data_IF_610738119859
#
_entry.id   IF_610738119859
#
_cell.length_a   1.000
_cell.length_b   1.000
_cell.length_c   1.000
_cell.angle_alpha   90.00
_cell.angle_beta   90.00
_cell.angle_gamma   90.00
#
_symmetry.space_group_name_H-M   'P 1'
#
loop_
_entity.id
_entity.type
_entity.pdbx_description
1 polymer ?
#
# COMPACT_ATOMS: atom_id res chain seq x y z
N UNK A 1 -1.62 -14.19 -2.59
CA UNK A 1 -0.49 -13.48 -1.13
C UNK A 1 -0.41 -14.65 -0.85
N UNK A 2 1.10 -14.35 0.06
CA UNK A 2 1.88 -15.47 1.03
C UNK A 2 2.46 -14.15 2.08
N UNK A 3 2.33 -14.71 3.37
CA UNK A 3 2.88 -14.43 4.73
C UNK A 3 3.56 -15.00 5.13
N UNK A 4 5.39 -14.57 5.48
CA UNK A 4 5.83 -15.53 6.59
C UNK A 4 6.28 -14.89 7.64
N UNK A 5 6.14 -14.97 8.48
CA UNK A 5 7.13 -14.25 10.10
C UNK A 5 7.48 -15.26 11.29
N UNK A 6 8.08 -14.91 11.94
CA UNK A 6 9.25 -15.50 12.77
C UNK A 6 8.91 -14.18 14.23
N UNK A 7 8.37 -14.86 14.97
CA UNK A 7 8.22 -14.19 16.45
C UNK A 7 10.06 -13.94 16.61
N UNK A 8 10.36 -12.65 17.23
CA UNK A 8 11.46 -11.79 17.79
C UNK A 8 11.37 -11.43 19.38
N UNK A 9 12.29 -11.14 20.37
CA UNK A 9 12.00 -10.01 21.45
C UNK A 9 13.61 -9.33 21.50
N UNK A 10 13.70 -8.49 20.76
CA UNK A 10 14.94 -7.44 20.62
C UNK A 10 14.74 -6.24 20.86
N UNK A 11 15.11 -5.72 21.60
CA UNK A 11 15.67 -3.89 21.64
C UNK A 11 16.51 -3.73 20.41
N UNK A 12 15.33 -2.86 19.42
CA UNK A 12 15.95 -2.02 18.38
C UNK A 12 17.64 -1.81 18.49
N UNK A 13 18.23 -1.95 17.23
CA UNK A 13 19.36 -1.38 17.21
C UNK A 13 19.93 -1.79 15.94
N UNK A 14 20.73 -1.30 15.22
CA UNK A 14 21.53 -1.10 14.00
C UNK A 14 21.82 -2.92 13.66
N UNK A 15 22.79 -3.49 14.83
CA UNK A 15 23.02 -4.54 14.14
C UNK A 15 21.70 -5.41 14.56
N UNK A 16 20.92 -5.48 15.31
CA UNK A 16 19.38 -5.98 15.63
C UNK A 16 18.94 -5.91 14.02
N UNK A 17 18.32 -5.04 13.36
CA UNK A 17 18.35 -4.96 11.98
C UNK A 17 18.48 -5.73 11.20
N UNK A 18 20.17 -5.57 11.04
CA UNK A 18 20.60 -6.30 10.05
C UNK A 18 20.68 -7.67 9.99
N UNK A 19 20.45 -8.29 11.61
CA UNK A 19 20.04 -9.39 11.43
C UNK A 19 18.73 -9.90 11.13
N UNK A 20 17.56 -9.00 11.33
CA UNK A 20 16.32 -9.47 11.25
C UNK A 20 16.18 -9.26 9.68
N UNK A 21 16.84 -8.11 8.87
CA UNK A 21 17.10 -8.03 7.50
C UNK A 21 17.39 -9.20 7.03
N UNK A 22 18.59 -9.99 7.59
CA UNK A 22 19.03 -11.23 6.95
C UNK A 22 17.93 -12.51 7.08
N UNK A 23 17.48 -12.96 8.19
CA UNK A 23 16.28 -13.96 8.69
C UNK A 23 14.87 -13.24 7.91
N UNK A 24 14.70 -11.99 7.08
CA UNK A 24 13.55 -11.43 6.00
C UNK A 24 13.78 -11.97 4.83
N UNK A 25 15.42 -12.08 4.55
CA UNK A 25 15.82 -12.55 3.00
C UNK A 25 15.08 -14.15 3.18
N UNK A 26 15.81 -14.84 3.82
CA UNK A 26 15.00 -16.22 4.50
C UNK A 26 13.34 -16.26 4.39
N UNK A 27 12.92 -16.17 4.99
CA UNK A 27 11.53 -16.12 4.66
C UNK A 27 10.83 -15.35 3.67
N UNK A 28 11.34 -14.64 2.62
CA UNK A 28 10.86 -14.15 1.33
C UNK A 28 11.23 -15.17 0.49
N UNK A 29 12.42 -15.74 0.33
CA UNK A 29 12.61 -17.35 -0.45
C UNK A 29 11.45 -17.95 0.02
N UNK A 30 11.44 -18.24 0.98
CA UNK A 30 10.54 -19.82 1.31
C UNK A 30 8.55 -19.16 0.65
N UNK A 31 8.79 -17.82 1.01
CA UNK A 31 7.24 -17.33 0.19
C UNK A 31 7.57 -17.44 -0.82
N UNK A 32 8.24 -16.96 -1.73
CA UNK A 32 8.50 -17.03 -3.06
C UNK A 32 8.16 -18.59 -3.71
N UNK A 33 8.85 -19.59 -3.34
CA UNK A 33 8.87 -20.74 -3.13
C UNK A 33 7.23 -21.46 -2.99
N UNK A 34 6.80 -20.93 -1.92
CA UNK A 34 5.41 -21.63 -1.71
C UNK A 34 3.96 -20.90 -2.76
N UNK A 35 4.83 -19.84 -3.28
CA UNK A 35 3.81 -18.76 -4.55
C UNK A 35 3.99 -19.25 -5.86
N UNK A 36 4.92 -19.84 -6.39
CA UNK A 36 5.71 -20.63 -7.54
C UNK A 36 4.91 -21.96 -7.35
N UNK A 37 4.69 -22.67 -6.31
CA UNK A 37 4.48 -24.18 -6.32
C UNK A 37 2.57 -23.52 -6.09
N UNK A 38 1.79 -22.06 -6.06
CA UNK A 38 0.64 -22.39 -6.36
C UNK A 38 0.61 -21.84 -8.14
N UNK A 39 1.73 -22.04 -8.81
CA UNK A 39 1.62 -21.24 -9.67
C UNK A 39 1.65 -19.85 -10.64
N UNK A 40 1.71 -18.93 -9.61
CA UNK A 40 2.18 -17.68 -9.78
C UNK A 40 3.86 -17.44 -10.51
N UNK A 41 3.72 -16.60 -10.97
CA UNK A 41 4.64 -16.20 -12.09
C UNK A 41 5.28 -15.77 -10.88
N UNK A 42 6.63 -16.19 -10.57
CA UNK A 42 7.69 -15.39 -10.15
C UNK A 42 8.10 -13.76 -10.20
N UNK A 43 8.73 -13.77 -11.17
CA UNK A 43 8.61 -12.27 -11.87
C UNK A 43 7.51 -11.27 -11.59
N UNK A 44 6.23 -11.57 -11.46
CA UNK A 44 5.20 -10.62 -11.00
C UNK A 44 5.36 -10.51 -9.32
N UNK A 45 6.05 -11.12 -8.50
CA UNK A 45 5.51 -11.41 -7.43
C UNK A 45 7.08 -10.08 -7.10
N UNK A 46 6.35 -8.91 -6.15
CA UNK A 46 6.78 -8.27 -5.04
C UNK A 46 6.70 -8.09 -3.52
N UNK A 47 7.39 -8.47 -2.90
CA UNK A 47 7.74 -8.98 -1.22
C UNK A 47 8.26 -7.56 -0.34
N UNK A 48 7.54 -7.28 0.46
CA UNK A 48 7.98 -6.24 1.59
C UNK A 48 7.95 -6.80 2.65
N UNK A 49 9.20 -6.81 3.39
CA UNK A 49 9.40 -6.89 4.82
C UNK A 49 8.83 -5.71 6.12
N UNK A 50 8.46 -6.25 6.94
CA UNK A 50 8.14 -5.30 8.26
C UNK A 50 8.82 -5.97 9.44
N UNK A 51 9.46 -4.92 10.16
CA UNK A 51 9.38 -4.52 11.50
C UNK A 51 7.88 -4.70 12.36
N UNK A 52 7.80 -5.48 13.16
CA UNK A 52 6.85 -4.81 14.24
C UNK A 52 7.36 -4.32 15.75
N UNK A 53 6.94 -3.22 15.74
CA UNK A 53 8.06 -2.36 16.80
C UNK A 53 6.84 -1.44 17.87
N UNK A 54 7.02 -1.72 18.62
CA UNK A 54 6.80 -0.85 19.86
C UNK A 54 7.29 -0.53 21.05
N UNK A 55 7.43 0.33 21.71
CA UNK A 55 7.64 0.69 22.77
C UNK A 55 7.68 -0.86 24.08
N UNK A 56 8.70 -0.70 25.03
CA UNK A 56 9.37 -1.63 25.89
C UNK A 56 7.97 -1.19 27.02
N UNK A 57 7.11 -2.51 27.54
CA UNK A 57 6.15 -2.19 28.73
C UNK A 57 4.83 -1.59 27.82
N UNK A 58 5.12 -1.34 26.59
CA UNK A 58 3.45 -0.98 25.65
C UNK A 58 2.61 -2.12 25.23
N UNK A 59 1.52 -2.43 25.05
CA UNK A 59 0.74 -3.27 24.29
C UNK A 59 0.69 -2.60 23.04
N UNK A 60 1.05 -1.34 22.30
CA UNK A 60 0.95 -1.31 21.26
C UNK A 60 2.11 -1.69 20.47
N UNK A 61 1.94 -2.24 19.15
CA UNK A 61 2.77 -2.53 18.09
C UNK A 61 2.01 -1.93 17.10
N UNK A 62 3.23 -1.79 16.13
CA UNK A 62 2.98 -0.62 15.17
C UNK A 62 3.77 -1.91 13.88
N UNK A 63 3.70 -2.26 12.51
CA UNK A 63 3.81 -2.94 11.19
C UNK A 63 4.49 -1.77 10.38
N UNK A 64 6.18 -1.89 11.22
CA UNK A 64 6.66 -0.66 10.21
C UNK A 64 7.33 -1.36 8.66
N UNK A 65 7.19 -0.75 7.29
CA UNK A 65 7.62 -1.28 6.47
C UNK A 65 9.21 -1.21 6.12
N UNK A 66 9.97 -1.78 5.43
CA UNK A 66 11.38 -1.76 5.18
C UNK A 66 11.25 -0.33 4.12
N UNK A 67 11.93 0.78 5.09
CA UNK A 67 12.40 1.34 4.15
C UNK A 67 13.23 1.29 2.66
N UNK A 68 13.83 2.11 2.25
CA UNK A 68 15.22 2.19 1.41
C UNK A 68 16.30 2.15 1.89
N UNK A 69 16.64 2.76 2.90
CA UNK A 69 17.71 3.30 3.47
C UNK A 69 17.66 2.71 5.24
N UNK A 70 17.10 1.60 5.22
CA UNK A 70 16.74 0.52 6.51
C UNK A 70 16.50 1.45 7.57
N UNK A 71 16.33 2.17 7.37
CA UNK A 71 15.71 3.20 9.01
C UNK A 71 14.47 3.35 9.45
N UNK A 72 13.95 2.15 9.90
CA UNK A 72 13.13 1.58 10.58
C UNK A 72 12.93 2.35 11.89
N UNK A 73 13.19 3.18 12.54
CA UNK A 73 13.13 3.63 13.71
C UNK A 73 12.12 5.18 13.67
N UNK A 74 13.36 5.91 12.13
CA UNK A 74 12.35 7.31 11.28
C UNK A 74 11.23 7.00 11.48
N UNK A 75 11.07 5.64 10.63
CA UNK A 75 9.39 5.59 10.29
C UNK A 75 8.38 5.11 10.92
N UNK A 76 9.22 4.41 12.40
CA UNK A 76 8.18 4.01 13.45
C UNK A 76 7.51 5.40 14.09
N UNK A 77 8.55 6.43 14.68
CA UNK A 77 8.13 7.73 15.31
C UNK A 77 7.06 8.66 14.48
N UNK A 78 7.40 8.38 13.16
CA UNK A 78 6.81 8.86 12.05
C UNK A 78 5.01 8.62 12.30
N UNK A 79 5.15 6.90 12.27
CA UNK A 79 4.15 6.24 12.13
C UNK A 79 3.23 6.45 13.55
N UNK A 80 3.89 6.56 14.78
CA UNK A 80 3.41 6.78 16.24
C UNK A 80 2.83 7.85 16.42
N UNK A 81 3.76 8.74 15.65
CA UNK A 81 3.48 10.66 16.13
C UNK A 81 1.85 10.60 15.10
N UNK A 82 1.72 9.90 13.95
CA UNK A 82 0.64 10.54 13.22
C UNK A 82 -0.41 9.55 13.52
N UNK A 83 -0.31 8.19 13.87
CA UNK A 83 -1.49 7.59 14.92
C UNK A 83 -2.04 8.33 16.55
N UNK A 84 -0.88 8.42 17.15
CA UNK A 84 -0.87 8.21 18.64
C UNK A 84 -1.15 9.44 19.09
N UNK A 85 -0.09 10.62 18.28
CA UNK A 85 0.07 12.10 18.42
C UNK A 85 1.16 12.56 19.63
N UNK A 86 2.08 11.48 19.50
CA UNK A 86 3.02 11.64 20.82
C UNK A 86 4.25 10.39 20.30
N UNK A 87 5.28 10.36 20.52
CA UNK A 87 6.34 9.44 20.73
C UNK A 87 7.08 9.69 22.45
N UNK A 88 7.63 8.11 22.91
CA UNK A 88 8.11 8.40 23.96
C UNK A 88 9.87 8.09 23.77
N UNK A 89 10.28 8.75 23.09
CA UNK A 89 11.89 8.54 22.95
C UNK A 89 12.80 8.01 24.61
N UNK A 90 12.16 8.82 25.97
CA UNK A 90 13.37 7.63 26.93
C UNK A 90 12.92 6.05 26.66
N UNK A 91 11.67 5.72 26.25
CA UNK A 91 11.89 4.08 25.89
C UNK A 91 12.30 3.62 25.31
N UNK A 92 12.75 2.28 25.69
CA UNK A 92 13.92 1.17 24.20
C UNK A 92 12.28 0.71 22.98
N UNK A 93 12.63 1.05 22.26
CA UNK A 93 11.58 0.56 20.83
C UNK A 93 12.20 -1.25 20.90
N UNK A 94 11.37 -2.01 20.89
CA UNK A 94 11.47 -3.32 20.81
C UNK A 94 10.92 -3.84 19.46
N UNK A 95 11.69 -4.81 19.22
CA UNK A 95 10.90 -5.73 17.98
C UNK A 95 10.62 -7.21 18.37
N UNK A 96 8.96 -7.60 17.50
CA UNK A 96 8.52 -8.52 18.65
C UNK A 96 8.29 -10.01 17.50
N UNK A 97 8.40 -9.38 15.74
CA UNK A 97 8.87 -9.98 15.05
C UNK A 97 9.02 -9.40 13.71
N UNK A 98 9.47 -9.85 12.51
CA UNK A 98 9.86 -10.09 11.72
C UNK A 98 8.85 -10.66 10.19
N UNK A 99 8.42 -9.87 9.37
CA UNK A 99 7.01 -10.61 8.26
C UNK A 99 7.61 -10.33 7.31
N UNK A 100 7.52 -11.21 6.44
CA UNK A 100 7.60 -11.14 4.78
C UNK A 100 6.36 -11.00 4.39
N UNK A 101 5.80 -9.62 3.73
CA UNK A 101 4.33 -10.27 2.77
C UNK A 101 4.99 -10.37 1.37
N UNK A 102 4.54 -11.13 0.50
CA UNK A 102 4.50 -11.51 -1.30
C UNK A 102 3.34 -11.84 -1.71
N UNK A 103 3.35 -10.66 -2.18
CA UNK A 103 2.40 -10.61 -3.62
C UNK A 103 2.44 -10.82 -5.11
N UNK A 104 1.72 -12.05 -5.25
CA UNK A 104 2.14 -12.16 -7.01
C UNK A 104 0.79 -11.38 -7.95
N UNK A 105 1.46 -10.27 -8.85
CA UNK A 105 0.22 -10.28 -9.63
C UNK A 105 -0.60 -10.82 -10.75
N UNK A 106 -1.39 -11.14 -10.43
CA UNK A 106 -2.22 -11.91 -12.32
C UNK A 106 -1.80 -11.30 -13.06
N UNK A 107 -2.07 -10.29 -13.69
CA UNK A 107 -1.62 -9.73 -14.54
C UNK A 107 -1.00 -8.80 -14.50
N UNK A 108 0.37 -9.29 -15.40
CA UNK A 108 1.94 -8.09 -15.62
C UNK A 108 1.25 -6.72 -15.96
N UNK A 109 2.29 -5.48 -15.66
CA UNK A 109 1.36 -3.90 -15.89
C UNK A 109 0.30 -4.13 -16.69
N UNK A 110 -0.76 -4.05 -16.15
CA UNK A 110 -1.93 -4.05 -17.67
C UNK A 110 -1.22 -2.13 -17.45
N UNK A 111 -1.05 -1.94 -18.57
CA UNK A 111 -1.13 -0.61 -18.88
C UNK A 111 -2.73 -0.09 -18.80
N UNK A 112 -2.97 -0.19 -18.12
CA UNK A 112 -4.65 0.23 -17.63
C UNK A 112 -5.05 1.73 -17.97
N UNK A 113 -5.84 1.29 -19.02
CA UNK A 113 -6.04 2.89 -19.96
C UNK A 113 -6.91 3.61 -19.27
N UNK A 114 -6.33 4.80 -18.70
CA UNK A 114 -7.18 5.44 -17.67
C UNK A 114 -8.64 6.09 -18.13
N UNK A 115 -9.83 6.09 -17.74
CA UNK A 115 -11.15 6.65 -18.68
C UNK A 115 -11.13 8.21 -19.08
N UNK A 116 -10.27 8.56 -18.02
CA UNK A 116 -10.00 10.03 -17.61
C UNK A 116 -9.12 10.58 -19.41
N UNK A 117 -8.31 9.71 -19.25
CA UNK A 117 -6.94 9.78 -20.13
C UNK A 117 -7.55 9.83 -21.45
N UNK A 118 -8.80 8.64 -22.02
CA UNK A 118 -9.27 8.24 -22.80
C UNK A 118 -10.15 9.53 -23.20
N UNK A 119 -11.36 10.23 -21.96
CA UNK A 119 -12.45 11.39 -22.22
C UNK A 119 -11.19 12.77 -22.32
N UNK A 120 -10.72 12.98 -22.57
CA UNK A 120 -9.17 14.07 -22.50
C UNK A 120 -8.39 14.03 -23.85
N UNK A 121 -8.62 12.73 -24.42
CA UNK A 121 -8.12 12.58 -25.75
C UNK A 121 -8.59 12.77 -27.41
N UNK A 122 -9.86 11.84 -26.85
CA UNK A 122 -11.44 12.22 -27.40
C UNK A 122 -11.53 13.10 -28.09
N UNK A 123 -11.96 13.55 -29.31
CA UNK A 123 -12.25 15.04 -29.84
C UNK A 123 -14.05 15.31 -29.30
N UNK A 124 -14.09 16.22 -28.45
CA UNK A 124 -15.17 16.11 -27.97
C UNK A 124 -16.32 17.02 -29.19
N UNK A 125 -17.23 15.95 -30.16
CA UNK A 125 -17.83 16.52 -30.84
C UNK A 125 -19.37 16.56 -30.62
N UNK A 126 -20.05 17.79 -30.64
CA UNK A 126 -21.38 18.27 -30.51
C UNK A 126 -22.35 17.05 -31.21
N UNK A 127 -23.54 16.23 -30.08
CA UNK A 127 -24.48 15.61 -30.37
C UNK A 127 -25.13 16.19 -32.03
N UNK A 128 -25.24 15.57 -32.96
CA UNK A 128 -26.68 15.86 -33.93
C UNK A 128 -27.62 15.95 -33.23
N UNK A 129 -27.83 17.42 -33.99
CA UNK A 129 -29.65 17.93 -33.90
C UNK A 129 -30.26 17.11 -34.20
N UNK A 130 -31.62 17.01 -33.25
CA UNK A 130 -32.59 16.30 -33.44
C UNK A 130 -32.40 14.84 -33.16
N UNK A 131 -31.61 14.55 -32.38
CA UNK A 131 -31.66 13.52 -31.70
C UNK A 131 -31.85 13.18 -30.51
N UNK A 132 -32.60 14.26 -29.75
CA UNK A 132 -32.48 14.43 -28.35
C UNK A 132 -34.07 13.27 -28.58
N UNK A 133 -34.05 12.75 -27.66
CA UNK A 133 -35.31 11.60 -26.79
C UNK A 133 -36.01 12.37 -26.30
N UNK A 134 -35.89 13.32 -25.39
CA UNK A 134 -36.79 14.28 -24.83
C UNK A 134 -35.96 15.97 -24.49
N UNK A 135 -37.19 16.54 -24.17
CA UNK A 135 -36.86 18.00 -23.83
C UNK A 135 -37.45 17.95 -22.89
N UNK A 136 -36.86 18.97 -21.40
CA UNK A 136 -37.52 19.07 -19.89
C UNK A 136 -37.09 20.13 -19.79
N UNK A 137 -37.96 20.88 -19.12
CA UNK A 137 -38.02 22.38 -18.72
C UNK A 137 -36.75 22.19 -17.13
N UNK A 138 -35.15 22.85 -17.39
CA UNK A 138 -34.85 22.89 -16.15
C UNK A 138 -34.86 24.44 -15.64
N UNK A 139 -34.80 24.86 -14.17
CA UNK A 139 -34.98 25.75 -14.09
C UNK A 139 -33.28 26.52 -13.02
N UNK A 140 -32.98 27.67 -13.55
CA UNK A 140 -32.43 28.28 -12.82
C UNK A 140 -32.61 29.89 -12.27
N UNK A 141 -31.52 30.11 -11.59
CA UNK A 141 -32.19 31.88 -11.33
C UNK A 141 -32.19 32.35 -11.88
N UNK A 142 -32.15 32.96 -13.60
CA UNK A 142 -32.62 33.53 -14.62
C UNK A 142 -33.93 33.00 -15.21
N UNK A 143 -34.17 31.69 -15.04
CA UNK A 143 -35.53 31.37 -15.53
C UNK A 143 -35.82 30.02 -16.11
N UNK A 144 -36.79 29.49 -16.55
CA UNK A 144 -36.72 28.27 -16.97
C UNK A 144 -36.18 28.24 -18.18
N UNK A 145 -35.20 27.45 -18.23
CA UNK A 145 -34.71 26.54 -19.91
C UNK A 145 -34.98 25.48 -20.07
N UNK A 146 -35.42 25.08 -21.53
CA UNK A 146 -35.76 24.42 -21.99
C UNK A 146 -34.01 23.31 -22.19
N UNK A 147 -34.15 21.91 -22.03
CA UNK A 147 -33.43 20.89 -22.17
C UNK A 147 -33.03 20.11 -23.36
N UNK A 148 -32.40 19.70 -23.73
CA UNK A 148 -32.52 18.49 -24.60
C UNK A 148 -32.07 17.67 -23.94
N UNK A 149 -32.58 15.96 -23.63
CA UNK A 149 -31.84 14.96 -23.64
C UNK A 149 -31.71 13.64 -24.44
#
# INVERSE_FOLDING_TARGET
>A
VNEQQIPCAKVYSETARDELIKQAEKLKEKALMELKAQGVNSETVFSTVYLNMGYKGSDTRIMVARPEDDDFLSVFYETHQREFAFNDYDKPVLITDVRVRSTGNTFGETNERSPYKDYASVAKVPVESGVEEKTTPVIFDEGALDSKV
#
